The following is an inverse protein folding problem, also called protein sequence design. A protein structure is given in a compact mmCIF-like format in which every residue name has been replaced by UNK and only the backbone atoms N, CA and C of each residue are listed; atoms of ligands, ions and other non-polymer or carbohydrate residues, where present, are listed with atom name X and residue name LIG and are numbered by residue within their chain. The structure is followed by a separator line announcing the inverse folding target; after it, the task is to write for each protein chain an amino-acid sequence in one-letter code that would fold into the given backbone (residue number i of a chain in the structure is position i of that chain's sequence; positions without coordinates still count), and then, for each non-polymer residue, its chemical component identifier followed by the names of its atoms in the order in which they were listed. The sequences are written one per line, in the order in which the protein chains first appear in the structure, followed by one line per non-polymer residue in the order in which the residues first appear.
data_IF_315262082593
#
_entry.id   IF_315262082593
#
_cell.length_a   1.000
_cell.length_b   1.000
_cell.length_c   1.000
_cell.angle_alpha   90.00
_cell.angle_beta   90.00
_cell.angle_gamma   90.00
#
_symmetry.space_group_name_H-M   'P 1'
#
loop_
_entity.id
_entity.type
_entity.pdbx_description
1 polymer ?
#
# COMPACT_ATOMS: atom_id res chain seq x y z
N UNK A 1 7.82 10.75 -13.81
CA UNK A 1 7.35 11.06 -12.75
C UNK A 1 8.34 12.16 -12.16
N UNK A 2 9.83 12.80 -12.07
CA UNK A 2 9.90 14.37 -11.81
C UNK A 2 8.80 15.31 -12.08
N UNK A 3 8.39 15.60 -13.55
CA UNK A 3 7.86 16.39 -13.85
C UNK A 3 6.78 16.39 -13.33
N UNK A 4 6.10 15.46 -13.24
CA UNK A 4 4.76 15.81 -12.56
C UNK A 4 4.97 16.30 -11.27
N UNK A 5 5.86 15.66 -10.34
CA UNK A 5 6.17 16.92 -9.00
C UNK A 5 6.96 17.96 -9.13
N UNK A 6 7.40 18.49 -9.91
CA UNK A 6 8.39 19.43 -9.78
C UNK A 6 7.46 20.54 -9.14
N UNK A 7 5.73 20.81 -9.48
CA UNK A 7 5.13 22.19 -8.47
C UNK A 7 5.27 22.15 -6.66
N UNK A 8 6.00 20.46 -6.39
CA UNK A 8 6.49 20.35 -5.08
C UNK A 8 7.96 20.62 -4.51
N UNK A 9 8.68 20.75 -6.47
CA UNK A 9 10.17 20.96 -5.45
C UNK A 9 10.17 22.23 -5.11
N UNK A 10 11.12 22.30 -3.98
CA UNK A 10 11.71 23.93 -3.77
C UNK A 10 12.98 24.16 -4.39
N UNK A 11 12.50 25.45 -4.45
CA UNK A 11 13.71 25.95 -5.52
C UNK A 11 15.33 26.00 -5.61
N UNK A 12 15.78 25.84 -4.45
CA UNK A 12 16.85 25.13 -3.89
C UNK A 12 17.32 23.59 -3.46
N UNK A 13 15.64 22.71 -3.96
CA UNK A 13 16.13 21.19 -3.30
C UNK A 13 17.35 20.88 -4.56
N UNK A 14 18.39 20.04 -4.04
CA UNK A 14 19.38 19.34 -4.37
C UNK A 14 18.61 17.92 -4.78
N UNK A 15 17.79 17.52 -4.23
CA UNK A 15 17.25 16.37 -4.31
C UNK A 15 15.73 16.42 -4.69
N UNK A 16 15.31 15.85 -6.16
CA UNK A 16 14.20 15.30 -6.81
C UNK A 16 13.33 15.18 -6.13
N UNK A 17 11.76 15.36 -6.03
CA UNK A 17 10.98 15.05 -5.23
C UNK A 17 10.86 13.62 -5.78
N UNK A 18 10.32 13.20 -7.02
CA UNK A 18 10.22 12.15 -7.49
C UNK A 18 11.28 10.73 -6.57
N UNK A 19 12.36 11.12 -7.04
CA UNK A 19 13.50 10.48 -6.56
C UNK A 19 13.70 10.08 -5.01
N UNK A 20 13.09 11.42 -4.66
CA UNK A 20 12.97 11.11 -2.79
C UNK A 20 11.73 9.80 -2.30
N UNK A 21 10.90 9.72 -3.65
CA UNK A 21 9.67 9.05 -2.85
C UNK A 21 9.73 7.24 -3.97
N UNK A 22 10.37 7.32 -4.74
CA UNK A 22 11.13 5.92 -5.73
C UNK A 22 11.63 5.36 -4.19
N UNK A 23 13.07 6.11 -3.81
CA UNK A 23 13.77 5.83 -2.46
C UNK A 23 13.82 5.09 -1.85
N UNK A 24 12.63 6.02 -1.14
CA UNK A 24 11.28 5.37 0.43
C UNK A 24 10.84 4.42 0.00
N UNK A 25 9.81 4.19 -1.48
CA UNK A 25 9.44 3.06 -1.76
C UNK A 25 10.26 2.06 -1.93
N UNK A 26 11.81 2.12 -2.70
CA UNK A 26 12.41 0.93 -2.31
C UNK A 26 12.86 0.76 -0.80
N UNK A 27 13.02 1.57 -0.25
CA UNK A 27 13.12 1.35 1.11
C UNK A 27 12.18 -0.45 1.90
N UNK A 28 10.80 0.73 1.67
CA UNK A 28 9.91 -0.43 1.87
C UNK A 28 9.96 -1.55 1.11
N UNK A 29 9.97 -1.46 0.26
CA UNK A 29 10.40 -3.34 -0.55
C UNK A 29 11.45 -3.80 -0.32
N UNK A 30 12.07 -3.21 0.73
CA UNK A 30 13.15 -4.51 0.82
C UNK A 30 12.90 -4.44 2.48
N UNK A 31 11.93 -4.00 3.24
CA UNK A 31 11.49 -3.92 4.15
C UNK A 31 12.04 -3.64 5.41
N UNK A 32 12.10 -2.25 5.05
CA UNK A 32 11.81 -0.96 5.83
C UNK A 32 10.46 -0.53 6.41
N UNK A 33 10.27 -0.24 7.85
CA UNK A 33 9.12 -0.30 8.64
C UNK A 33 8.96 1.30 8.95
N UNK A 34 9.98 2.22 8.79
CA UNK A 34 9.65 3.93 9.05
C UNK A 34 10.58 4.47 7.71
N UNK A 35 10.80 5.82 7.99
CA UNK A 35 11.63 6.58 6.80
C UNK A 35 12.95 6.58 6.84
N UNK A 36 13.51 6.52 8.12
CA UNK A 36 14.46 6.12 8.75
C UNK A 36 15.26 5.46 7.91
N UNK A 37 14.66 4.50 7.50
CA UNK A 37 15.26 2.95 6.74
C UNK A 37 15.67 3.30 5.36
N UNK A 38 15.34 4.59 4.78
CA UNK A 38 16.19 4.70 3.62
C UNK A 38 16.91 5.12 3.97
N UNK A 39 17.92 5.24 5.27
CA UNK A 39 19.92 5.15 5.34
C UNK A 39 19.99 3.77 4.63
N UNK A 40 19.33 2.57 4.37
CA UNK A 40 19.87 1.13 3.86
C UNK A 40 19.80 1.12 2.25
N UNK A 41 18.86 2.15 1.70
CA UNK A 41 19.12 2.36 0.27
C UNK A 41 20.38 3.54 0.24
N UNK A 42 20.56 4.42 0.91
CA UNK A 42 21.76 5.70 0.97
C UNK A 42 23.22 5.24 0.95
N UNK A 43 23.02 3.69 1.64
CA UNK A 43 24.32 3.07 1.89
C UNK A 43 24.66 2.45 0.85
N UNK A 44 24.44 2.65 0.01
CA UNK A 44 24.70 1.71 -1.10
C UNK A 44 24.46 2.93 -2.55
N UNK A 45 24.94 4.05 -2.50
CA UNK A 45 25.17 4.69 -3.70
C UNK A 45 25.77 4.67 -5.02
N UNK A 46 26.53 3.72 -4.88
CA UNK A 46 26.91 2.91 -6.18
C UNK A 46 25.71 2.47 -6.83
N UNK A 47 24.76 1.65 -6.45
CA UNK A 47 23.44 1.70 -6.94
C UNK A 47 22.46 2.35 -7.14
N UNK A 48 21.92 3.13 -6.01
CA UNK A 48 21.02 3.98 -6.15
C UNK A 48 21.42 5.66 -6.12
N UNK A 49 22.68 5.77 -6.68
CA UNK A 49 23.11 7.28 -6.37
C UNK A 49 22.95 7.83 -5.29
N UNK A 50 22.92 9.41 -4.94
CA UNK A 50 22.76 10.27 -4.35
C UNK A 50 20.82 10.09 -3.41
N UNK A 51 21.01 9.40 -2.28
CA UNK A 51 19.54 9.27 -1.05
C UNK A 51 19.31 10.69 -0.49
N UNK A 52 18.16 11.09 -0.36
CA UNK A 52 17.80 12.14 0.46
C UNK A 52 18.35 11.67 2.09
N UNK A 53 18.05 12.41 2.69
CA UNK A 53 18.27 12.42 4.63
C UNK A 53 17.26 11.93 4.69
N UNK A 54 16.52 11.29 5.91
CA UNK A 54 15.76 10.69 6.40
C UNK A 54 14.72 12.58 7.10
N UNK A 55 15.27 13.28 7.39
CA UNK A 55 14.67 14.53 7.68
C UNK A 55 13.79 15.23 6.30
N UNK A 56 14.77 14.89 5.55
CA UNK A 56 14.54 15.37 4.08
C UNK A 56 13.28 15.13 3.13
N UNK A 57 13.18 13.50 3.39
CA UNK A 57 12.07 12.32 3.81
C UNK A 57 10.70 12.80 3.89
N UNK A 58 11.05 12.88 5.45
CA UNK A 58 9.66 13.60 6.17
C UNK A 58 9.44 15.10 6.26
N UNK A 59 10.27 15.77 5.53
CA UNK A 59 9.67 17.61 4.81
C UNK A 59 9.01 17.08 3.56
N UNK A 60 9.69 16.40 2.59
CA UNK A 60 8.60 16.68 1.95
C UNK A 60 7.70 15.38 1.64
N UNK A 61 7.20 14.74 2.23
CA UNK A 61 6.42 13.99 2.60
C UNK A 61 4.88 15.24 3.55
N UNK A 62 5.30 15.79 4.27
CA UNK A 62 4.71 17.25 4.70
C UNK A 62 4.30 17.82 3.60
N UNK A 63 4.84 18.26 2.86
CA UNK A 63 4.89 19.27 1.98
C UNK A 63 3.94 18.57 0.45
N UNK A 64 4.22 17.49 0.71
CA UNK A 64 3.05 16.81 -0.02
C UNK A 64 2.10 16.59 0.16
N UNK A 65 2.03 16.52 1.62
CA UNK A 65 0.36 16.27 2.67
C UNK A 65 0.28 18.21 2.76
N UNK A 66 0.24 18.96 1.97
CA UNK A 66 -0.05 20.27 2.13
C UNK A 66 -1.31 20.60 0.96
N UNK A 67 -1.35 19.55 0.27
CA UNK A 67 -2.46 19.35 -0.76
C UNK A 67 -2.24 17.95 -1.53
N UNK A 68 -2.91 17.01 -0.48
CA UNK A 68 -2.68 15.49 -0.43
C UNK A 68 -3.32 14.80 -1.98
N UNK A 69 -4.25 15.21 -2.53
CA UNK A 69 -5.48 15.37 -3.71
C UNK A 69 -4.93 15.87 -4.35
N UNK A 70 -3.85 16.94 -4.91
CA UNK A 70 -2.88 17.07 -6.14
C UNK A 70 -2.37 16.11 -6.14
N UNK A 71 -1.59 15.70 -4.88
CA UNK A 71 0.01 15.66 -5.18
C UNK A 71 -0.28 13.58 -5.66
N UNK A 72 -1.57 13.12 -4.84
CA UNK A 72 -2.17 12.36 -5.19
C UNK A 72 -2.39 12.19 -6.91
N UNK A 73 -3.20 13.14 -7.30
CA UNK A 73 -3.32 13.09 -8.61
C UNK A 73 -2.00 12.75 -9.69
N UNK A 74 -1.09 13.73 -8.86
CA UNK A 74 0.21 13.67 -9.78
C UNK A 74 0.80 12.95 -9.66
N UNK A 75 0.60 12.00 -8.98
CA UNK A 75 1.56 10.76 -8.79
C UNK A 75 1.02 9.45 -9.62
N UNK A 76 -0.27 9.65 -9.57
CA UNK A 76 -1.34 8.61 -9.95
C UNK A 76 -1.18 8.48 -12.06
N UNK A 77 -0.94 9.96 -12.25
CA UNK A 77 -0.88 10.32 -13.48
C UNK A 77 0.46 9.95 -14.13
N UNK A 78 1.55 9.88 -12.99
CA UNK A 78 3.00 9.70 -13.71
C UNK A 78 3.03 8.16 -13.40
N UNK A 79 2.67 7.45 -12.66
CA UNK A 79 2.32 5.99 -12.38
C UNK A 79 1.65 5.33 -13.84
N UNK A 80 0.69 5.80 -14.25
CA UNK A 80 -0.26 5.21 -14.84
C UNK A 80 0.77 5.60 -16.25
N UNK A 81 1.41 6.59 -16.89
CA UNK A 81 2.35 6.77 -18.18
C UNK A 81 3.35 5.62 -18.08
N UNK A 82 4.13 5.73 -16.83
CA UNK A 82 4.79 4.90 -16.51
C UNK A 82 4.62 3.47 -17.32
N UNK A 83 3.35 2.85 -16.59
CA UNK A 83 2.98 1.59 -16.69
C UNK A 83 2.24 1.63 -17.92
N UNK A 84 2.03 2.45 -19.09
CA UNK A 84 1.50 2.36 -19.89
C UNK A 84 2.80 2.13 -21.47
N UNK A 85 3.53 2.64 -21.02
CA UNK A 85 5.10 2.55 -21.45
C UNK A 85 6.05 0.84 -21.06
N UNK A 86 5.54 0.80 -20.19
CA UNK A 86 6.28 -0.60 -19.48
C UNK A 86 5.08 -1.37 -20.43
N UNK A 87 4.11 -1.78 -20.21
CA UNK A 87 2.87 -2.49 -21.06
C UNK A 87 3.28 -2.84 -22.39
N UNK A 88 3.52 -1.35 -22.92
CA UNK A 88 3.54 -1.48 -24.91
C UNK A 88 5.00 -2.02 -24.73
N UNK A 89 5.77 -2.57 -23.99
CA UNK A 89 7.29 -3.22 -24.05
C UNK A 89 7.16 -4.64 -23.80
N UNK A 90 6.62 -4.57 -23.03
CA UNK A 90 6.15 -6.41 -22.36
C UNK A 90 5.10 -5.95 -21.51
N UNK A 91 3.82 -6.28 -22.23
CA UNK A 91 2.61 -6.90 -21.07
C UNK A 91 2.76 -8.07 -20.63
N UNK A 92 2.37 -7.68 -19.31
CA UNK A 92 2.58 -8.91 -18.26
C UNK A 92 1.55 -10.31 -17.96
N UNK A 93 0.70 -10.03 -18.85
CA UNK A 93 -0.36 -10.88 -19.51
C UNK A 93 -0.29 -11.49 -20.07
N UNK A 94 -0.88 -12.77 -20.29
CA UNK A 94 -1.18 -13.87 -21.15
C UNK A 94 -2.36 -13.51 -22.07
N UNK A 95 -2.08 -14.32 -23.30
CA UNK A 95 -3.12 -13.58 -24.55
C UNK A 95 -2.61 -12.44 -25.08
N UNK A 96 -3.56 -12.12 -26.55
CA UNK A 96 -3.37 -10.55 -27.19
C UNK A 96 -3.62 -9.45 -26.33
N UNK A 97 -3.40 -8.73 -26.68
CA UNK A 97 -3.02 -7.09 -26.40
C UNK A 97 -4.96 -7.27 -26.62
N UNK A 98 -5.68 -6.19 -25.66
CA UNK A 98 -6.99 -5.88 -25.38
C UNK A 98 -7.94 -7.38 -24.98
N UNK A 99 -7.19 -8.65 -24.98
CA UNK A 99 -7.69 -9.76 -24.21
C UNK A 99 -8.04 -9.54 -23.07
N UNK A 100 -8.25 -10.12 -21.96
CA UNK A 100 -9.13 -10.39 -20.85
C UNK A 100 -7.80 -9.93 -19.83
N UNK A 101 -8.40 -8.75 -18.78
CA UNK A 101 -7.32 -8.14 -17.79
C UNK A 101 -8.40 -8.41 -16.71
N UNK A 102 -7.60 -9.04 -15.79
CA UNK A 102 -7.77 -9.72 -14.01
C UNK A 102 -7.92 -8.77 -13.58
N UNK A 103 -8.90 -8.48 -12.74
CA UNK A 103 -8.65 -7.50 -11.24
C UNK A 103 -9.19 -7.71 -10.20
N UNK A 104 -8.44 -8.14 -9.05
CA UNK A 104 -8.66 -8.30 -8.04
C UNK A 104 -8.91 -7.14 -6.68
N UNK A 105 -10.30 -6.93 -6.46
CA UNK A 105 -10.47 -6.43 -4.94
C UNK A 105 -10.20 -6.88 -3.95
N UNK A 106 -9.40 -6.76 -3.41
CA UNK A 106 -9.37 -7.17 -1.52
C UNK A 106 -9.38 -6.08 -0.59
N UNK A 107 -10.20 -6.24 0.58
CA UNK A 107 -9.90 -5.29 1.57
C UNK A 107 -8.50 -6.17 2.44
N UNK A 108 -7.70 -5.80 2.81
CA UNK A 108 -6.80 -6.11 3.46
C UNK A 108 -6.65 -5.36 5.02
N UNK A 109 -6.48 -6.51 5.94
CA UNK A 109 -6.27 -5.33 7.20
C UNK A 109 -4.78 -5.59 7.53
N UNK A 110 -4.34 -4.51 7.67
CA UNK A 110 -3.33 -3.92 7.95
C UNK A 110 -3.15 -3.30 9.70
N UNK A 111 -2.85 -4.88 10.41
CA UNK A 111 -2.40 -4.48 12.32
C UNK A 111 -1.74 -2.82 12.56
N UNK A 112 -2.32 -2.46 13.40
CA UNK A 112 -1.61 -1.27 13.66
C UNK A 112 -1.98 -0.56 14.30
N UNK A 113 -1.44 -0.90 15.67
CA UNK A 113 -2.11 -0.20 17.14
C UNK A 113 -1.56 1.10 17.56
N UNK A 114 -2.26 1.99 17.35
CA UNK A 114 -2.09 3.46 17.52
C UNK A 114 -3.33 4.28 17.86
N UNK A 115 -3.18 5.37 18.66
CA UNK A 115 -4.32 6.08 19.13
C UNK A 115 -4.20 7.10 18.22
N UNK A 116 -4.11 7.06 17.00
CA UNK A 116 -3.47 8.18 16.03
C UNK A 116 -4.62 8.11 14.89
N UNK A 117 -5.57 9.16 14.22
CA UNK A 117 -6.38 8.70 13.73
C UNK A 117 -6.71 7.78 12.80
N UNK A 118 -8.29 7.16 12.55
CA UNK A 118 -8.50 6.00 11.78
C UNK A 118 -7.67 4.92 12.48
N UNK A 119 -6.63 4.41 12.82
CA UNK A 119 -6.49 3.24 13.18
C UNK A 119 -7.82 2.67 14.24
N UNK A 120 -8.63 1.43 14.00
CA UNK A 120 -9.54 1.58 14.28
C UNK A 120 -9.84 -0.16 15.08
N UNK A 121 -10.82 -0.37 15.58
CA UNK A 121 -11.10 -1.60 15.88
C UNK A 121 -11.68 -2.23 14.81
N UNK A 122 -11.52 -3.62 14.41
CA UNK A 122 -11.32 -4.79 13.18
C UNK A 122 -12.39 -5.19 13.61
N UNK A 123 -13.06 -5.84 12.77
CA UNK A 123 -13.77 -6.98 12.55
C UNK A 123 -13.27 -8.67 13.18
N UNK A 124 -11.82 -8.60 13.01
CA UNK A 124 -11.22 -10.01 13.64
C UNK A 124 -10.98 -9.28 15.23
N UNK A 125 -11.49 -8.67 15.95
CA UNK A 125 -10.87 -7.88 16.77
C UNK A 125 -9.74 -7.71 17.49
N UNK A 126 -9.13 -6.91 16.51
CA UNK A 126 -7.50 -6.30 16.06
C UNK A 126 -7.72 -4.87 15.92
N UNK A 127 -6.48 -4.25 15.73
CA UNK A 127 -6.81 -2.82 15.85
C UNK A 127 -6.13 -2.41 14.37
N UNK A 128 -6.30 -1.13 13.97
CA UNK A 128 -5.23 -0.72 13.03
C UNK A 128 -6.25 -0.11 11.53
N UNK A 129 -5.81 -0.89 10.44
CA UNK A 129 -6.59 -0.09 8.74
C UNK A 129 -7.26 -1.14 8.22
N UNK A 130 -8.51 -0.70 7.62
CA UNK A 130 -9.00 -1.74 6.32
C UNK A 130 -8.79 -1.42 4.84
N UNK A 131 -7.41 -0.96 4.39
CA UNK A 131 -7.55 -0.43 3.03
C UNK A 131 -8.32 -1.24 2.24
N UNK A 132 -8.92 -0.95 0.98
CA UNK A 132 -9.38 -1.49 -0.12
C UNK A 132 -8.27 -1.22 -1.30
N UNK A 133 -7.88 -2.20 -1.29
CA UNK A 133 -6.81 -2.55 -2.89
C UNK A 133 -7.30 -3.10 -3.90
N UNK A 134 -5.94 -2.62 -5.23
CA UNK A 134 -6.78 -3.08 -6.25
C UNK A 134 -5.50 -3.84 -6.87
N UNK A 135 -5.26 -4.89 -7.33
CA UNK A 135 -4.19 -5.75 -8.14
C UNK A 135 -4.57 -6.30 -9.76
N UNK A 136 -3.88 -6.01 -10.48
CA UNK A 136 -3.95 -6.42 -11.36
C UNK A 136 -3.03 -8.39 -11.48
N UNK A 137 -3.57 -9.07 -11.75
CA UNK A 137 -3.91 -11.03 -11.70
C UNK A 137 -2.47 -10.53 -13.07
N UNK A 138 -1.45 -11.53 -12.63
CA UNK A 138 -0.56 -11.74 -13.81
C UNK A 138 -0.28 -13.00 -13.80
N UNK A 139 -1.32 -13.82 -13.74
CA UNK A 139 -1.89 -15.29 -14.02
C UNK A 139 -0.78 -15.86 -12.84
N UNK A 140 -1.03 -17.24 -12.87
CA UNK A 140 -0.06 -18.08 -11.95
C UNK A 140 1.65 -18.37 -11.99
N UNK A 141 2.18 -17.65 -12.44
CA UNK A 141 3.42 -17.44 -12.25
C UNK A 141 3.83 -15.96 -12.41
N UNK A 142 2.89 -15.09 -12.07
CA UNK A 142 3.16 -13.72 -11.83
C UNK A 142 3.15 -13.08 -10.46
N UNK A 143 3.80 -12.17 -10.46
CA UNK A 143 3.58 -11.51 -8.66
C UNK A 143 2.18 -10.88 -8.43
N UNK A 144 1.88 -10.68 -9.47
CA UNK A 144 0.53 -9.39 -9.58
C UNK A 144 1.31 -7.94 -9.87
N UNK A 145 0.48 -6.65 -9.60
CA UNK A 145 0.80 -5.31 -9.92
C UNK A 145 -0.09 -4.53 -9.17
N UNK A 146 -0.06 -3.86 -8.64
CA UNK A 146 -0.88 -2.62 -7.83
C UNK A 146 -1.10 -1.50 -8.84
N UNK A 147 -2.74 -1.31 -8.54
CA UNK A 147 -2.96 -0.50 -9.64
C UNK A 147 -3.70 1.13 -8.77
N UNK A 148 -4.64 0.43 -7.52
CA UNK A 148 -4.67 1.57 -6.75
C UNK A 148 -5.19 1.25 -5.43
N UNK A 149 -5.20 1.59 -4.38
CA UNK A 149 -5.75 1.88 -2.95
C UNK A 149 -6.59 2.73 -2.33
N UNK A 150 -7.21 2.66 -1.47
CA UNK A 150 -8.64 3.55 -0.99
C UNK A 150 -8.39 3.44 0.61
N UNK A 151 -7.46 4.39 1.93
CA UNK A 151 -7.55 4.19 2.77
C UNK A 151 -8.51 4.04 3.16
N UNK A 152 -8.80 3.24 4.29
CA UNK A 152 -10.13 3.30 5.13
C UNK A 152 -9.47 2.96 6.50
N UNK A 153 -10.37 3.05 7.84
CA UNK A 153 -10.28 2.67 9.06
C UNK A 153 -10.63 1.54 9.46
N UNK A 154 -10.16 0.73 10.43
CA UNK A 154 -9.61 -0.52 10.90
C UNK A 154 -11.43 -1.35 10.52
N UNK A 155 -12.33 -0.48 11.07
CA UNK A 155 -13.68 -0.33 11.22
C UNK A 155 -14.62 -0.48 10.14
N UNK A 156 -13.91 -0.53 8.61
CA UNK A 156 -14.57 -0.34 7.60
C UNK A 156 -14.99 -1.50 7.36
N UNK A 157 -16.50 -1.61 6.30
CA UNK A 157 -16.65 -3.04 6.17
C UNK A 157 -16.04 -3.07 4.79
N UNK A 158 -16.10 -4.70 4.56
CA UNK A 158 -15.20 -5.40 3.51
C UNK A 158 -15.87 -4.86 1.94
N UNK A 159 -17.36 -4.98 2.23
CA UNK A 159 -18.40 -4.92 0.78
C UNK A 159 -18.89 -3.64 0.79
N UNK A 160 -18.21 -2.82 0.90
CA UNK A 160 -19.23 -1.64 0.47
C UNK A 160 -18.83 -1.49 -0.63
N UNK A 161 -19.78 -1.53 -1.47
CA UNK A 161 -20.36 -0.98 -2.92
C UNK A 161 -19.65 0.30 -3.00
N UNK A 162 -19.85 1.76 -2.49
CA UNK A 162 -19.22 2.67 -2.87
C UNK A 162 -17.53 2.72 -3.09
N UNK A 163 -16.94 2.04 -2.32
CA UNK A 163 -15.40 1.61 -2.01
C UNK A 163 -15.23 0.96 -2.80
N UNK A 164 -15.91 -0.03 -3.20
CA UNK A 164 -15.66 -1.10 -4.82
C UNK A 164 -15.52 -0.50 -5.85
N UNK A 165 -16.21 0.37 -6.03
CA UNK A 165 -16.75 1.40 -7.21
C UNK A 165 -15.58 2.47 -7.22
N UNK A 166 -15.23 3.06 -6.28
CA UNK A 166 -14.24 4.00 -6.32
C UNK A 166 -12.98 3.38 -6.39
N UNK A 167 -12.52 2.00 -5.79
CA UNK A 167 -11.07 1.72 -6.22
C UNK A 167 -10.59 0.99 -7.16
N UNK A 168 -12.10 0.32 -8.35
CA UNK A 168 -12.13 0.22 -9.40
C UNK A 168 -11.91 1.73 -10.65
N UNK A 169 -12.71 2.66 -10.07
CA UNK A 169 -12.47 3.99 -11.36
C UNK A 169 -10.95 4.14 -11.23
N UNK A 170 -10.26 3.98 -10.06
CA UNK A 170 -8.96 4.57 -9.58
C UNK A 170 -7.59 3.32 -10.23
N UNK A 171 -8.31 2.09 -10.17
CA UNK A 171 -7.55 1.28 -10.82
C UNK A 171 -7.64 0.79 -12.38
N UNK A 172 -8.87 1.29 -13.00
CA UNK A 172 -8.95 1.46 -14.41
C UNK A 172 -8.50 2.58 -15.05
N UNK A 173 -8.25 3.69 -14.36
CA UNK A 173 -7.46 4.82 -14.83
C UNK A 173 -6.28 4.70 -14.87
N UNK A 174 -5.83 3.80 -14.08
CA UNK A 174 -4.41 3.19 -14.00
C UNK A 174 -3.26 2.13 -15.24
N UNK A 175 -4.46 1.44 -16.08
CA UNK A 175 -4.46 0.63 -17.54
C UNK A 175 -4.25 1.31 -18.16
N UNK A 176 -3.72 0.79 -19.56
CA UNK A 176 -3.65 1.30 -20.53
C UNK A 176 -5.40 1.58 -21.40
N UNK A 177 -5.59 2.45 -22.22
CA UNK A 177 -6.63 2.22 -22.62
C UNK A 177 -6.91 1.14 -23.08
N UNK A 178 -6.28 0.72 -24.50
CA UNK A 178 -6.89 -0.76 -25.09
C UNK A 178 -6.91 -2.01 -24.64
N UNK A 179 -6.41 -2.20 -23.15
CA UNK A 179 -6.96 -3.24 -22.25
C UNK A 179 -8.08 -3.07 -21.18
N UNK A 180 -8.69 -1.69 -21.07
CA UNK A 180 -10.10 -2.28 -20.73
C UNK A 180 -10.92 -2.82 -21.22
N UNK A 181 -11.05 -3.08 -22.30
CA UNK A 181 -12.60 -3.42 -22.91
C UNK A 181 -12.67 -4.33 -22.18
N UNK A 182 -12.05 -5.39 -21.71
CA UNK A 182 -12.30 -7.31 -21.26
C UNK A 182 -11.53 -6.75 -19.98
N UNK A 183 -12.20 -5.80 -18.69
CA UNK A 183 -11.85 -6.00 -17.61
C UNK A 183 -12.68 -7.40 -16.67
N UNK A 184 -12.46 -8.03 -16.19
CA UNK A 184 -12.99 -8.80 -15.09
C UNK A 184 -12.29 -8.97 -13.84
N UNK A 185 -13.34 -7.89 -13.20
CA UNK A 185 -13.22 -7.99 -11.68
C UNK A 185 -13.48 -9.22 -10.90
N UNK A 186 -12.72 -9.45 -9.93
CA UNK A 186 -12.86 -10.23 -8.57
C UNK A 186 -12.77 -9.82 -7.52
N UNK A 187 -13.45 -10.29 -6.50
CA UNK A 187 -13.48 -9.90 -5.29
C UNK A 187 -13.52 -11.02 -4.13
N UNK A 188 -12.77 -10.96 -2.78
CA UNK A 188 -12.97 -12.23 -1.75
C UNK A 188 -14.02 -12.14 -1.32
N UNK A 189 -15.13 -12.22 -1.51
CA UNK A 189 -16.29 -11.78 -0.77
C UNK A 189 -17.46 -13.00 -1.41
N UNK A 190 -17.64 -13.61 -0.41
CA UNK A 190 -18.75 -14.91 -0.56
C UNK A 190 -20.41 -14.11 -0.08
N UNK A 191 -20.22 -12.51 -0.50
CA UNK A 191 -21.25 -11.62 -0.14
C UNK A 191 -21.43 -10.68 -1.23
N UNK A 192 -21.51 -10.97 -2.44
CA UNK A 192 -21.55 -9.60 -3.52
C UNK A 192 -22.68 -8.78 -3.21
N UNK A 193 -22.47 -7.36 -2.56
CA UNK A 193 -24.30 -6.82 -2.51
C UNK A 193 -24.28 -6.25 -4.28
N UNK A 194 -25.69 -6.27 -4.33
CA UNK A 194 -26.32 -6.42 -6.14
C UNK A 194 -25.80 -5.29 -6.76
N UNK A 195 -25.63 -4.29 -5.96
CA UNK A 195 -25.53 -2.93 -5.95
C UNK A 195 -24.14 -2.75 -6.77
N UNK A 196 -23.09 -3.28 -6.82
CA UNK A 196 -21.81 -3.05 -7.53
C UNK A 196 -21.65 -3.33 -8.79
N UNK A 197 -22.71 -4.58 -9.16
CA UNK A 197 -22.75 -4.82 -10.61
C UNK A 197 -23.52 -3.98 -11.55
N UNK A 198 -24.27 -3.07 -11.03
CA UNK A 198 -25.16 -2.21 -12.54
C UNK A 198 -24.81 -1.03 -13.06
N UNK A 199 -23.52 -0.37 -12.30
CA UNK A 199 -23.35 0.77 -12.78
C UNK A 199 -22.37 0.67 -13.65
N UNK A 200 -21.88 0.12 -14.08
CA UNK A 200 -20.14 -0.33 -14.90
C UNK A 200 -20.49 -0.58 -16.78
N UNK A 201 -20.59 0.02 -18.20
CA UNK A 201 -21.11 -0.25 -18.62
C UNK A 201 -20.15 -1.59 -19.21
N UNK A 202 -18.89 -1.37 -19.03
CA UNK A 202 -17.90 -2.34 -19.41
C UNK A 202 -17.27 -3.69 -18.79
N UNK A 203 -17.92 -3.76 -17.73
CA UNK A 203 -17.53 -4.99 -16.82
C UNK A 203 -18.58 -5.74 -16.79
N UNK A 204 -18.02 -7.59 -17.08
CA UNK A 204 -19.17 -8.60 -16.78
C UNK A 204 -18.57 -8.94 -15.30
N UNK A 205 -19.38 -8.88 -14.08
CA UNK A 205 -19.35 -9.37 -12.58
C UNK A 205 -19.47 -10.74 -12.85
N UNK A 206 -18.47 -11.47 -12.14
CA UNK A 206 -18.87 -13.04 -12.02
C UNK A 206 -18.49 -13.46 -10.52
N UNK A 207 -19.85 -13.58 -9.87
CA UNK A 207 -19.64 -14.61 -8.43
C UNK A 207 -19.34 -15.84 -9.29
N UNK A 208 -18.41 -16.21 -8.91
CA UNK A 208 -17.69 -17.47 -8.62
C UNK A 208 -17.84 -18.54 -7.40
N UNK A 209 -19.58 -18.59 -7.09
CA UNK A 209 -20.00 -19.83 -6.51
C UNK A 209 -19.48 -21.08 -6.64
N UNK A 210 -17.99 -21.40 -6.81
CA UNK A 210 -17.68 -22.32 -7.61
C UNK A 210 -16.51 -23.13 -6.74
N UNK A 211 -17.29 -24.10 -5.69
CA UNK A 211 -16.16 -24.94 -4.67
C UNK A 211 -15.35 -25.89 -5.46
N UNK A 212 -14.38 -25.46 -6.22
CA UNK A 212 -13.16 -26.29 -6.53
C UNK A 212 -12.00 -25.75 -5.84
N UNK A 213 -11.54 -26.84 -4.77
CA UNK A 213 -10.69 -26.58 -3.68
C UNK A 213 -9.49 -26.37 -4.38
N UNK A 214 -8.59 -25.22 -4.16
CA UNK A 214 -7.47 -24.96 -4.51
C UNK A 214 -6.66 -25.18 -3.24
N UNK A 215 -5.14 -26.18 -3.82
CA UNK A 215 -4.75 -26.60 -2.40
C UNK A 215 -4.39 -25.11 -1.61
N UNK A 216 -4.46 -25.08 0.06
CA UNK A 216 -3.93 -23.98 0.39
C UNK A 216 -2.45 -23.77 0.40
N UNK A 217 -1.70 -22.88 -0.27
CA UNK A 217 -0.99 -21.95 0.41
C UNK A 217 -0.74 -21.65 1.39
N UNK A 218 0.08 -22.32 2.16
CA UNK A 218 0.20 -21.89 3.76
C UNK A 218 1.25 -20.83 3.69
N UNK A 219 0.35 -19.84 3.61
CA UNK A 219 0.99 -18.01 3.58
C UNK A 219 1.51 -18.21 5.14
N UNK A 220 2.84 -18.23 5.47
CA UNK A 220 3.21 -18.15 6.22
C UNK A 220 2.93 -16.86 7.49
N UNK A 221 2.46 -16.86 8.75
CA UNK A 221 2.05 -16.02 9.46
C UNK A 221 2.73 -15.01 9.76
N UNK A 222 3.79 -14.32 9.49
CA UNK A 222 4.61 -13.09 9.35
C UNK A 222 4.18 -12.02 10.87
N UNK A 223 4.21 -13.04 11.90
CA UNK A 223 4.21 -12.31 13.23
C UNK A 223 4.68 -11.19 13.03
N UNK A 224 3.93 -9.81 12.94
CA UNK A 224 5.41 -8.56 13.21
C UNK A 224 5.22 -8.56 14.93
N UNK A 225 5.91 -9.18 15.29
CA UNK A 225 6.61 -8.53 16.98
C UNK A 225 7.23 -7.31 16.76
N UNK A 226 6.01 -6.33 17.21
CA UNK A 226 6.50 -4.70 17.91
C UNK A 226 7.88 -4.94 18.70
N UNK A 227 8.83 -4.24 18.67
CA UNK A 227 9.60 -4.37 19.67
C UNK A 227 8.95 -3.16 20.55
N UNK A 228 8.76 -3.62 21.68
CA UNK A 228 8.73 -3.05 22.68
C UNK A 228 9.71 -2.53 23.56
N UNK A 229 9.66 -1.35 23.12
CA UNK A 229 11.22 0.11 23.91
C UNK A 229 10.56 -0.11 24.94
N UNK A 230 10.85 -0.10 26.46
CA UNK A 230 11.11 0.12 27.46
C UNK A 230 11.77 1.41 27.85
N UNK A 231 11.00 2.34 28.47
CA UNK A 231 12.02 3.55 29.01
C UNK A 231 13.53 2.80 29.88
N UNK A 232 14.74 3.80 30.00
CA UNK A 232 15.76 3.85 30.72
C UNK A 232 15.45 3.48 32.12
N UNK A 233 15.99 2.63 32.86
CA UNK A 233 15.96 2.22 34.53
C UNK A 233 16.88 3.40 35.15
N UNK A 234 15.64 4.34 35.69
CA UNK A 234 16.84 4.98 37.44
C UNK A 234 17.11 4.21 37.81
N UNK A 235 18.57 3.61 38.52
CA UNK A 235 18.75 3.46 39.40
C UNK A 235 18.53 4.31 40.88
N UNK A 236 17.58 3.71 41.70
CA UNK A 236 17.46 3.82 42.79
C UNK A 236 18.28 3.49 43.58
N UNK A 237 19.31 3.87 44.59
CA UNK A 237 20.44 3.66 45.36
C UNK A 237 19.32 3.45 46.83
N UNK A 238 19.01 2.21 47.13
CA UNK A 238 18.68 1.76 48.67
C UNK A 238 19.97 1.74 49.44
N UNK A 239 19.73 2.51 50.51
CA UNK A 239 20.56 2.42 52.02
C UNK A 239 20.08 1.23 52.92
N UNK A 240 20.10 -0.24 52.79
CA UNK A 240 20.20 -0.61 53.68
C UNK A 240 20.96 -0.50 55.24
N UNK A 241 19.35 -0.65 56.24
CA UNK A 241 19.49 -0.73 57.66
C UNK A 241 19.37 -2.07 57.66
N UNK A 242 20.24 -2.58 58.69
CA UNK A 242 20.56 -4.28 59.12
C UNK A 242 19.58 -3.92 60.41
N UNK A 243 19.14 -5.05 60.81
CA UNK A 243 18.27 -5.63 61.63
C UNK A 243 18.31 -5.39 63.54
N UNK A 244 16.98 -5.68 63.78
CA UNK A 244 17.03 -6.08 65.39
C UNK A 244 15.92 -7.34 65.59
N UNK A 245 16.67 -8.20 66.13
CA UNK A 245 15.93 -9.71 66.25
C UNK A 245 15.25 -9.60 67.69
N UNK A 246 14.35 -10.54 68.12
CA UNK A 246 13.14 -10.37 68.47
C UNK A 246 12.94 -10.71 69.82
N UNK A 247 11.94 -10.19 70.75
CA UNK A 247 11.04 -11.01 71.92
C UNK A 247 9.94 -11.05 72.05
#
# INVERSE_FOLDING_TARGET
MSAALAPWRAPRSVHDPAKVLTDLAIAVALGGDCAADVAVVRAQPELFGPVASDPTVSRLIATLAGDVDAAIAAIRRARAAARQHIWRRQRPLAGAHGGQVIIDLDATLITAHSDKEQAAPTFKYGYGFHPMLAFVDHGADGSGEALAGLLRPGSAGSNNAADHISVLDAALAQLPDHERAQVLVRTDTGGGSKTSCTTSPTSVCSTASGSTACPRSSKPSTGYRARRGGPPSTATAHHATAPKSPS
#
